data_IF_100993862877
#
_entry.id   IF_100993862877
#
_cell.length_a   1.000
_cell.length_b   1.000
_cell.length_c   1.000
_cell.angle_alpha   90.00
_cell.angle_beta   90.00
_cell.angle_gamma   90.00
#
_symmetry.space_group_name_H-M   'P 1'
#
loop_
_entity.id
_entity.type
_entity.pdbx_description
1 polymer ?
#
# COMPACT_ATOMS: atom_id res chain seq x y z
N UNK A 1 18.16 -14.91 34.14
CA UNK A 1 17.65 -15.79 33.12
C UNK A 1 17.22 -15.53 31.87
N UNK A 2 16.76 -14.22 31.92
CA UNK A 2 15.34 -13.74 30.44
C UNK A 2 16.80 -12.99 29.22
N UNK A 3 17.96 -12.70 29.69
CA UNK A 3 18.70 -12.22 28.82
C UNK A 3 19.33 -12.85 28.42
N UNK A 4 19.75 -13.94 28.78
CA UNK A 4 20.37 -15.19 27.57
C UNK A 4 19.85 -16.24 26.22
N UNK A 5 18.37 -15.71 26.89
CA UNK A 5 17.55 -16.39 25.45
C UNK A 5 17.21 -15.27 24.31
N UNK A 6 17.55 -14.03 24.87
CA UNK A 6 17.83 -13.06 23.46
C UNK A 6 18.86 -12.82 22.64
N UNK A 7 19.97 -13.36 23.61
CA UNK A 7 21.49 -13.04 22.55
C UNK A 7 21.33 -14.31 21.78
N UNK A 8 21.03 -15.12 22.55
CA UNK A 8 21.07 -16.22 21.54
C UNK A 8 20.13 -16.14 19.67
N UNK A 9 18.83 -15.71 20.25
CA UNK A 9 18.02 -15.32 18.80
C UNK A 9 18.74 -14.47 17.90
N UNK A 10 19.20 -13.00 18.16
CA UNK A 10 20.34 -12.15 17.36
C UNK A 10 21.23 -12.96 16.91
N UNK A 11 22.38 -13.84 18.01
CA UNK A 11 23.31 -14.46 17.31
C UNK A 11 23.25 -15.28 15.99
N UNK A 12 22.22 -16.23 16.11
CA UNK A 12 21.86 -17.31 15.22
C UNK A 12 21.43 -16.26 14.18
N UNK A 13 20.44 -15.28 14.05
CA UNK A 13 20.01 -14.20 13.25
C UNK A 13 21.51 -13.56 12.35
N UNK A 14 22.34 -12.90 13.08
CA UNK A 14 23.50 -12.25 12.40
C UNK A 14 24.15 -13.69 12.15
N UNK A 15 24.55 -14.62 12.57
CA UNK A 15 25.38 -15.94 11.69
C UNK A 15 24.40 -16.15 10.29
N UNK A 16 23.51 -16.26 10.47
CA UNK A 16 22.49 -17.17 9.06
C UNK A 16 22.79 -15.72 8.06
N UNK A 17 22.61 -14.05 8.54
CA UNK A 17 22.82 -13.12 7.44
C UNK A 17 24.22 -13.03 6.83
N UNK A 18 24.90 -13.32 7.69
CA UNK A 18 26.52 -13.34 7.25
C UNK A 18 26.92 -14.40 6.40
N UNK A 19 26.14 -15.94 6.60
CA UNK A 19 26.24 -16.93 5.87
C UNK A 19 25.57 -16.39 3.84
N UNK A 20 24.17 -16.22 4.89
CA UNK A 20 23.25 -15.82 3.25
C UNK A 20 24.14 -14.71 2.40
N UNK A 21 24.64 -13.85 3.04
CA UNK A 21 25.36 -12.51 2.51
C UNK A 21 26.63 -12.82 1.60
N UNK A 22 27.75 -14.56 2.05
CA UNK A 22 28.85 -14.68 1.86
C UNK A 22 28.94 -15.13 -0.08
N UNK A 23 28.03 -14.96 -0.61
CA UNK A 23 27.94 -15.79 -2.37
C UNK A 23 27.33 -14.61 -2.38
N UNK A 24 26.58 -13.31 -2.19
CA UNK A 24 25.79 -12.32 -3.04
C UNK A 24 26.74 -11.91 -3.59
N UNK A 25 26.71 -11.97 -5.05
CA UNK A 25 27.89 -11.05 -5.66
C UNK A 25 26.82 -9.57 -6.21
N UNK A 26 27.47 -8.52 -6.48
CA UNK A 26 26.54 -7.50 -6.72
C UNK A 26 25.87 -7.61 -8.05
N UNK A 27 26.12 -8.27 -9.20
CA UNK A 27 25.75 -8.47 -9.90
C UNK A 27 24.29 -9.47 -9.90
N UNK A 28 23.88 -9.71 -8.24
CA UNK A 28 22.46 -10.25 -8.16
C UNK A 28 21.66 -8.99 -7.87
N UNK A 29 22.19 -7.88 -7.91
CA UNK A 29 21.36 -6.40 -7.05
C UNK A 29 21.15 -5.70 -8.85
N UNK A 30 21.48 -6.05 -9.74
CA UNK A 30 21.20 -5.59 -10.94
C UNK A 30 19.89 -6.30 -11.58
N UNK A 31 19.51 -7.99 -11.06
CA UNK A 31 18.55 -8.48 -11.12
C UNK A 31 17.38 -8.07 -10.42
N UNK A 32 17.75 -7.26 -9.66
CA UNK A 32 16.55 -7.17 -8.55
C UNK A 32 15.85 -5.60 -9.03
N UNK A 33 17.20 -4.74 -9.25
CA UNK A 33 16.91 -3.12 -9.73
C UNK A 33 15.74 -3.14 -10.73
N UNK A 34 16.53 -3.91 -12.06
CA UNK A 34 15.65 -4.26 -13.72
C UNK A 34 14.34 -4.66 -13.13
N UNK A 35 14.46 -5.75 -12.59
CA UNK A 35 12.59 -6.74 -12.03
C UNK A 35 11.88 -5.72 -10.96
N UNK A 36 12.57 -4.19 -10.23
CA UNK A 36 11.88 -3.05 -10.04
C UNK A 36 11.39 -2.80 -10.61
N UNK A 37 12.47 -1.91 -11.54
CA UNK A 37 11.89 -0.75 -12.29
C UNK A 37 11.02 -1.77 -13.86
N UNK A 38 11.38 -2.64 -13.76
CA UNK A 38 9.68 -3.18 -14.97
C UNK A 38 8.42 -3.20 -13.94
N UNK A 39 8.55 -3.19 -12.99
CA UNK A 39 7.28 -3.35 -11.86
C UNK A 39 6.61 -1.69 -11.79
N UNK A 40 7.73 -1.04 -11.41
CA UNK A 40 7.40 0.50 -11.27
C UNK A 40 6.92 0.86 -12.55
N UNK A 41 7.56 0.72 -13.68
CA UNK A 41 7.25 1.35 -15.40
C UNK A 41 5.94 0.42 -15.70
N UNK A 42 5.28 -0.69 -15.34
CA UNK A 42 3.83 -1.16 -15.02
C UNK A 42 3.15 -0.24 -14.40
N UNK A 43 3.14 -0.02 -12.69
CA UNK A 43 2.60 1.23 -12.11
C UNK A 43 2.72 2.51 -12.65
N UNK A 44 3.47 2.85 -13.22
CA UNK A 44 3.51 4.63 -13.52
C UNK A 44 2.58 4.63 -14.78
N UNK A 45 2.48 3.56 -16.22
CA UNK A 45 2.00 2.99 -17.16
C UNK A 45 0.39 3.08 -16.75
N UNK A 46 -0.30 2.97 -15.89
CA UNK A 46 -1.56 3.04 -15.27
C UNK A 46 -2.10 4.29 -14.47
N UNK A 47 -2.82 5.11 -15.28
CA UNK A 47 -3.01 6.52 -15.11
C UNK A 47 -3.94 6.57 -13.43
N UNK A 48 -4.56 5.80 -13.20
CA UNK A 48 -5.54 5.46 -12.19
C UNK A 48 -4.61 5.38 -11.27
N UNK A 49 -3.53 4.53 -10.81
CA UNK A 49 -2.71 4.40 -9.93
C UNK A 49 -1.61 5.68 -9.58
N UNK A 50 -1.15 6.51 -10.88
CA UNK A 50 -0.98 8.00 -10.61
C UNK A 50 -1.85 8.55 -9.83
N UNK A 51 -2.95 8.70 -10.50
CA UNK A 51 -3.96 9.32 -9.27
C UNK A 51 -4.53 9.38 -7.48
N UNK A 52 -4.34 7.77 -7.68
CA UNK A 52 -4.39 7.45 -6.47
C UNK A 52 -3.87 7.66 -5.45
N UNK A 53 -2.43 7.17 -5.78
CA UNK A 53 -1.14 8.28 -5.19
C UNK A 53 -1.15 9.57 -4.79
N UNK A 54 -1.11 10.60 -5.89
CA UNK A 54 -1.31 11.98 -5.27
C UNK A 54 -2.88 12.16 -4.07
N UNK A 55 -3.78 11.42 -4.12
CA UNK A 55 -5.02 11.81 -3.02
C UNK A 55 -4.44 10.85 -1.65
N UNK A 56 -3.48 9.50 -1.16
CA UNK A 56 -2.87 9.21 -0.04
C UNK A 56 -2.73 9.37 0.75
N UNK A 57 -2.44 11.32 0.87
CA UNK A 57 -2.15 11.41 2.20
C UNK A 57 -3.41 12.13 2.81
N UNK A 58 -4.56 12.76 1.37
CA UNK A 58 -5.97 13.36 1.68
C UNK A 58 -6.57 11.53 2.54
N UNK A 59 -6.38 11.29 2.00
CA UNK A 59 -7.15 9.72 2.23
C UNK A 59 -6.43 9.31 3.87
N UNK A 60 -5.53 9.41 3.90
CA UNK A 60 -5.01 9.02 5.38
C UNK A 60 -5.59 10.03 6.68
N UNK A 61 -5.60 11.11 6.21
CA UNK A 61 -6.17 12.87 6.88
C UNK A 61 -7.57 12.26 7.09
N UNK A 62 -8.55 12.11 6.31
CA UNK A 62 -9.73 11.69 6.35
C UNK A 62 -10.35 10.86 7.03
N UNK A 63 -9.51 9.78 7.28
CA UNK A 63 -9.71 8.21 7.99
C UNK A 63 -9.17 8.70 9.46
N UNK A 64 -8.12 9.31 9.43
CA UNK A 64 -7.68 10.00 10.86
C UNK A 64 -8.77 11.05 11.80
N UNK A 65 -9.35 11.89 11.02
CA UNK A 65 -10.26 12.70 11.44
C UNK A 65 -11.24 11.93 11.48
N UNK A 66 -11.78 11.11 10.89
CA UNK A 66 -13.03 10.06 10.98
C UNK A 66 -12.86 9.22 12.36
N UNK A 67 -11.93 8.17 12.82
CA UNK A 67 -11.95 7.80 13.61
C UNK A 67 -11.49 8.18 14.95
N UNK A 68 -11.07 9.62 14.93
CA UNK A 68 -10.51 10.75 15.89
C UNK A 68 -12.22 11.55 16.22
N UNK A 69 -13.29 11.24 15.55
CA UNK A 69 -14.36 11.87 15.52
C UNK A 69 -14.54 13.69 14.93
N UNK A 70 -13.40 14.09 14.43
CA UNK A 70 -13.18 15.54 14.39
C UNK A 70 -14.75 15.81 12.70
N UNK A 71 -14.30 14.63 11.78
CA UNK A 71 -15.09 14.72 10.55
C UNK A 71 -15.77 13.46 10.54
N UNK A 72 -17.18 13.67 10.60
CA UNK A 72 -18.36 12.66 10.44
C UNK A 72 -19.20 13.10 8.97
N UNK A 73 -18.85 14.39 8.74
CA UNK A 73 -19.82 14.36 7.09
C UNK A 73 -19.26 13.60 5.94
N UNK A 74 -19.41 12.28 5.90
CA UNK A 74 -18.51 11.43 5.17
C UNK A 74 -19.26 10.32 4.95
N UNK A 75 -19.81 9.15 3.92
CA UNK A 75 -20.58 8.17 4.11
C UNK A 75 -19.67 7.16 4.79
N UNK A 76 -20.03 6.22 5.18
CA UNK A 76 -19.46 4.84 5.99
C UNK A 76 -18.69 4.27 4.65
N UNK A 77 -19.12 3.88 4.14
CA UNK A 77 -19.00 3.68 2.56
C UNK A 77 -17.82 3.80 2.09
N UNK A 78 -17.44 4.95 2.09
CA UNK A 78 -16.41 6.13 1.30
C UNK A 78 -15.39 5.86 2.24
N UNK A 79 -15.41 5.56 3.43
CA UNK A 79 -14.08 5.51 4.49
C UNK A 79 -14.10 3.67 4.15
N UNK A 80 -14.52 3.20 4.53
CA UNK A 80 -14.74 1.71 3.99
C UNK A 80 -13.76 1.93 2.78
N UNK A 81 -14.22 2.04 1.65
CA UNK A 81 -13.58 2.37 0.36
C UNK A 81 -11.73 2.51 0.03
N UNK A 82 -12.03 3.66 1.04
CA UNK A 82 -10.29 4.49 0.81
C UNK A 82 -9.42 3.74 2.68
N UNK A 83 -9.91 2.79 3.22
CA UNK A 83 -9.10 1.77 3.80
C UNK A 83 -8.62 0.46 3.12
N UNK A 84 -9.84 0.16 2.49
CA UNK A 84 -9.47 -0.80 1.04
C UNK A 84 -8.26 -0.68 0.29
N UNK A 85 -8.70 0.57 -0.37
CA UNK A 85 -7.53 0.86 -1.28
C UNK A 85 -6.30 1.27 -0.78
N UNK A 86 -6.31 2.39 0.74
CA UNK A 86 -4.94 2.26 1.38
C UNK A 86 -4.40 1.08 2.06
N UNK A 87 -4.86 -0.22 1.92
CA UNK A 87 -4.42 -1.59 2.54
C UNK A 87 -3.96 -1.86 0.45
N UNK A 88 -4.67 -1.71 -0.24
CA UNK A 88 -4.04 -2.13 -1.17
C UNK A 88 -2.46 -1.27 -1.95
N UNK A 89 -2.52 -0.09 -1.53
CA UNK A 89 -1.46 0.80 -1.82
C UNK A 89 -0.07 -0.01 -1.09
N UNK A 90 -0.08 0.00 0.12
CA UNK A 90 0.77 -1.08 1.07
C UNK A 90 1.23 -2.19 0.58
N UNK A 91 0.19 -2.86 0.31
CA UNK A 91 0.63 -4.55 -0.15
C UNK A 91 -0.22 -5.00 -1.46
N UNK A 92 -0.31 -4.73 -2.89
CA UNK A 92 -0.94 -4.85 -3.66
C UNK A 92 -1.19 -6.85 -4.12
N UNK A 93 -0.23 -7.08 -3.43
CA UNK A 93 -0.11 -8.57 -3.54
C UNK A 93 -0.90 -9.56 -2.44
N UNK A 94 -1.11 -8.85 -1.79
CA UNK A 94 -1.94 -9.38 0.02
C UNK A 94 -3.31 -9.67 -0.16
N UNK A 95 -4.12 -8.82 -1.27
CA UNK A 95 -5.58 -9.15 -1.54
C UNK A 95 -6.22 -10.26 -2.11
N UNK A 96 -5.07 -10.57 -3.64
CA UNK A 96 -5.13 -11.20 -4.70
C UNK A 96 -5.09 -12.57 -4.45
N UNK A 97 -5.88 -13.28 -3.76
CA UNK A 97 -5.50 -14.49 -2.95
C UNK A 97 -5.03 -15.61 -4.29
N UNK A 98 -3.84 -16.21 -4.33
CA UNK A 98 -3.12 -17.22 -5.48
C UNK A 98 -3.92 -18.04 -6.30
N UNK A 99 -5.33 -17.87 -6.25
CA UNK A 99 -6.34 -19.08 -6.67
C UNK A 99 -7.07 -18.05 -8.06
N UNK A 100 -7.04 -16.71 -8.88
CA UNK A 100 -7.26 -16.72 -10.14
C UNK A 100 -6.49 -16.72 -11.48
N UNK A 101 -5.82 -18.12 -11.84
CA UNK A 101 -5.33 -17.58 -13.20
C UNK A 101 -5.86 -17.00 -13.83
N UNK A 102 -5.48 -15.63 -14.38
CA UNK A 102 -5.12 -14.49 -15.62
C UNK A 102 -6.79 -13.67 -15.98
N UNK A 103 -7.57 -14.55 -15.50
CA UNK A 103 -9.15 -14.04 -16.06
C UNK A 103 -9.01 -12.47 -15.71
N UNK A 104 -9.27 -12.50 -13.94
CA UNK A 104 -9.74 -11.58 -13.14
C UNK A 104 -9.33 -10.08 -12.94
N UNK A 105 -7.84 -9.66 -13.25
CA UNK A 105 -7.20 -8.66 -12.77
C UNK A 105 -7.85 -7.41 -13.77
N UNK A 106 -8.31 -7.19 -14.89
CA UNK A 106 -9.13 -6.12 -15.19
C UNK A 106 -10.41 -5.24 -14.38
N UNK A 107 -11.14 -6.33 -14.07
CA UNK A 107 -12.36 -6.48 -13.20
C UNK A 107 -12.20 -5.38 -11.90
N UNK A 108 -11.19 -6.46 -11.18
CA UNK A 108 -10.88 -5.52 -9.46
C UNK A 108 -10.18 -3.95 -10.26
N UNK A 109 -9.30 -3.94 -10.80
CA UNK A 109 -8.78 -2.49 -11.30
C UNK A 109 -9.86 -1.05 -11.42
N UNK A 110 -10.84 -1.87 -12.27
CA UNK A 110 -11.85 -1.06 -13.02
C UNK A 110 -12.92 -0.77 -11.73
N UNK A 111 -13.49 -1.66 -10.93
CA UNK A 111 -13.94 -1.66 -9.48
C UNK A 111 -13.48 -0.71 -8.63
N UNK A 112 -11.95 -0.95 -8.04
CA UNK A 112 -11.10 0.41 -7.51
C UNK A 112 -11.11 0.97 -8.65
N UNK A 113 -10.79 1.75 -9.71
CA UNK A 113 -11.28 3.22 -10.05
C UNK A 113 -12.33 3.64 -9.98
N UNK A 114 -13.47 2.91 -10.39
CA UNK A 114 -15.24 3.46 -9.82
C UNK A 114 -15.20 3.53 -8.54
N UNK A 115 -14.46 2.92 -7.25
CA UNK A 115 -14.89 3.58 -6.00
C UNK A 115 -14.17 4.48 -5.94
N UNK A 116 -13.22 4.77 -6.33
CA UNK A 116 -12.10 5.71 -6.58
C UNK A 116 -12.37 7.19 -6.93
N UNK A 117 -13.60 6.78 -8.14
CA UNK A 117 -14.32 8.03 -8.47
C UNK A 117 -15.18 8.49 -7.55
N UNK A 118 -16.01 8.02 -7.27
CA UNK A 118 -17.39 8.04 -6.10
C UNK A 118 -16.51 8.45 -4.92
N UNK A 119 -14.96 8.24 -4.39
CA UNK A 119 -14.19 8.85 -3.21
C UNK A 119 -13.78 10.43 -3.54
N UNK A 120 -13.35 10.62 -4.89
CA UNK A 120 -12.93 12.00 -4.97
C UNK A 120 -13.54 12.90 -4.60
N UNK A 121 -15.05 12.75 -4.50
CA UNK A 121 -16.12 13.61 -4.62
C UNK A 121 -16.11 14.01 -2.85
N UNK A 122 -15.98 13.17 -2.25
CA UNK A 122 -16.18 13.25 -0.72
C UNK A 122 -14.24 13.52 -0.04
N UNK A 123 -13.29 13.52 -0.71
CA UNK A 123 -12.41 13.70 -0.26
C UNK A 123 -11.79 15.37 -0.50
N UNK A 124 -12.81 15.67 -1.43
CA UNK A 124 -12.61 17.42 -2.08
C UNK A 124 -13.35 17.71 -0.65
N UNK A 125 -14.88 17.75 -0.38
CA UNK A 125 -15.50 17.72 0.64
C UNK A 125 -14.73 18.07 1.95
N UNK A 126 -13.80 16.71 2.00
CA UNK A 126 -12.84 17.21 3.54
C UNK A 126 -11.99 17.93 3.43
N UNK A 127 -11.05 18.18 1.96
CA UNK A 127 -10.03 18.95 1.97
C UNK A 127 -10.63 20.48 1.75
N UNK A 128 -11.65 20.63 1.77
CA UNK A 128 -12.74 22.22 1.83
C UNK A 128 -12.84 22.73 3.44
N UNK A 129 -13.35 21.64 3.89
CA UNK A 129 -13.61 21.53 5.36
C UNK A 129 -12.07 21.68 6.36
N UNK A 130 -11.43 20.80 5.79
CA UNK A 130 -9.59 21.06 6.34
C UNK A 130 -9.18 22.36 6.17
N UNK A 131 -9.04 23.05 5.12
CA UNK A 131 -8.36 24.22 5.15
C UNK A 131 -9.48 25.39 5.35
N UNK A 132 -10.46 24.87 6.04
CA UNK A 132 -11.75 25.77 7.15
C UNK A 132 -11.58 26.27 8.03
N UNK A 133 -10.13 25.19 8.74
CA UNK A 133 -10.22 24.73 9.86
C UNK A 133 -9.11 25.92 10.55
#
# INVERSE_FOLDING_TARGET
>A
MSDYKHNISEEKARAAFDEATKNVKPSHFDKVIRKAEEIMSKFESIPVLGRYLQHAPTMIGIVKDYVQGRYKDVPYASIVAIVAALTYLLSPIDLIPDFIPVVGYLDDAMIIAICLEFVIGDLDKYKSWRDSQ
#
